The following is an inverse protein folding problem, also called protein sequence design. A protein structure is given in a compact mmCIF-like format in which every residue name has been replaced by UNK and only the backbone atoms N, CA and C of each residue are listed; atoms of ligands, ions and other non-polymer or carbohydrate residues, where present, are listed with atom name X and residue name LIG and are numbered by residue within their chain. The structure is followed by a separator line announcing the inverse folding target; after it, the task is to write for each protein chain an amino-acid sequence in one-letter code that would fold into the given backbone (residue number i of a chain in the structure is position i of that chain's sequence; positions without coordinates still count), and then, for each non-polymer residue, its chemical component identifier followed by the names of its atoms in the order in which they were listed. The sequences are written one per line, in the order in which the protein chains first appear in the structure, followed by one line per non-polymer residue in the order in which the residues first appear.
data_IF_040166722564
#
_entry.id   IF_040166722564
#
_cell.length_a   1.000
_cell.length_b   1.000
_cell.length_c   1.000
_cell.angle_alpha   90.00
_cell.angle_beta   90.00
_cell.angle_gamma   90.00
#
_symmetry.space_group_name_H-M   'P 1'
#
loop_
_entity.id
_entity.type
_entity.pdbx_description
1 polymer ?
#
# COMPACT_ATOMS: atom_id res chain seq x y z
N UNK A 1 13.30 -7.93 -25.81
CA UNK A 1 13.25 -6.44 -25.05
C UNK A 1 12.94 -6.79 -23.84
N UNK A 2 13.50 -7.06 -22.70
CA UNK A 2 12.70 -7.09 -21.08
C UNK A 2 13.61 -6.12 -20.36
N UNK A 3 13.42 -5.00 -20.39
CA UNK A 3 14.09 -3.26 -19.77
C UNK A 3 13.41 -3.42 -17.91
N UNK A 4 14.05 -4.43 -17.86
CA UNK A 4 14.33 -4.37 -15.97
C UNK A 4 14.67 -3.01 -15.29
N UNK A 5 13.82 -2.29 -15.48
CA UNK A 5 14.02 -0.89 -14.58
C UNK A 5 14.51 -0.88 -13.36
N UNK A 6 15.47 -2.23 -12.71
CA UNK A 6 15.73 -1.73 -11.63
C UNK A 6 16.85 -1.09 -11.21
N UNK A 7 16.52 0.31 -10.30
CA UNK A 7 17.14 1.12 -9.78
C UNK A 7 17.19 0.52 -8.25
N UNK A 8 17.73 -0.77 -8.27
CA UNK A 8 18.88 -1.23 -7.04
C UNK A 8 19.49 -0.49 -7.09
N UNK A 9 20.02 0.98 -6.81
CA UNK A 9 20.82 1.25 -6.19
C UNK A 9 21.70 0.58 -4.76
N UNK A 10 22.21 -0.58 -5.19
CA UNK A 10 23.11 -1.58 -4.17
C UNK A 10 23.52 -0.70 -3.26
N UNK A 11 23.61 -1.52 -2.09
CA UNK A 11 24.39 -0.77 -0.76
C UNK A 11 26.24 -0.39 -1.22
N UNK A 12 26.73 -1.14 -2.13
CA UNK A 12 27.92 -0.98 -2.60
C UNK A 12 28.44 0.07 -3.28
N UNK A 13 27.26 0.46 -4.32
CA UNK A 13 27.42 1.47 -5.21
C UNK A 13 27.27 2.68 -4.51
N UNK A 14 26.37 2.61 -3.75
CA UNK A 14 26.35 4.16 -2.47
C UNK A 14 27.26 4.20 -1.72
N UNK A 15 27.92 3.37 -1.34
CA UNK A 15 29.56 3.08 -0.63
C UNK A 15 30.74 3.93 -1.56
N UNK A 16 31.03 3.14 -2.61
CA UNK A 16 31.37 3.68 -3.70
C UNK A 16 31.40 4.88 -3.95
N UNK A 17 30.56 5.36 -4.14
CA UNK A 17 30.10 6.96 -4.37
C UNK A 17 30.60 7.58 -3.64
N UNK A 18 30.17 7.08 -2.24
CA UNK A 18 31.03 8.33 -1.27
C UNK A 18 32.22 8.41 -0.92
N UNK A 19 32.70 6.97 -1.07
CA UNK A 19 34.43 6.92 -1.18
C UNK A 19 34.84 7.76 -2.63
N UNK A 20 33.96 8.08 -3.47
CA UNK A 20 34.56 8.92 -4.83
C UNK A 20 34.19 10.43 -4.55
N UNK A 21 33.48 10.81 -3.01
CA UNK A 21 32.76 12.20 -3.15
C UNK A 21 32.28 12.64 -3.88
N UNK A 22 31.16 11.20 -4.33
CA UNK A 22 30.43 11.84 -5.24
C UNK A 22 28.68 12.14 -4.72
N UNK A 23 28.77 11.28 -3.58
CA UNK A 23 27.76 11.94 -2.74
C UNK A 23 27.39 13.54 -2.13
N UNK A 24 26.61 13.51 -2.37
CA UNK A 24 25.84 15.07 -2.03
C UNK A 24 25.94 15.48 -0.32
N UNK A 25 26.16 14.43 0.81
CA UNK A 25 26.11 13.95 2.35
C UNK A 25 28.07 14.59 2.13
N UNK A 26 27.72 15.99 2.95
CA UNK A 26 29.11 16.43 3.70
C UNK A 26 29.18 15.56 4.93
N UNK A 27 29.62 14.43 4.92
CA UNK A 27 30.03 13.43 6.10
C UNK A 27 30.93 13.73 7.12
N UNK A 28 31.60 14.74 6.42
CA UNK A 28 32.36 14.87 7.89
C UNK A 28 31.86 16.24 8.50
N UNK A 29 30.75 17.52 7.69
CA UNK A 29 30.52 18.14 8.78
C UNK A 29 29.15 17.33 9.46
N UNK A 30 28.60 16.23 9.20
CA UNK A 30 27.28 15.87 10.00
C UNK A 30 27.87 14.85 10.91
N UNK A 31 29.23 14.26 10.77
CA UNK A 31 29.71 13.88 12.06
C UNK A 31 31.05 14.92 12.97
N UNK A 32 31.42 16.46 12.46
CA UNK A 32 31.86 16.92 13.74
C UNK A 32 30.50 17.33 14.72
N UNK A 33 29.23 17.66 14.27
CA UNK A 33 28.24 18.34 14.80
C UNK A 33 28.11 17.19 16.09
N UNK A 34 28.02 17.73 17.53
CA UNK A 34 27.77 17.62 18.94
C UNK A 34 26.30 16.53 18.60
N UNK A 35 26.11 15.15 19.16
CA UNK A 35 24.90 14.41 18.95
C UNK A 35 23.91 15.27 19.99
N UNK A 36 22.70 15.60 19.27
CA UNK A 36 21.42 15.84 19.98
C UNK A 36 21.60 14.99 21.33
N UNK A 37 21.74 16.33 22.39
CA UNK A 37 21.30 16.10 23.54
C UNK A 37 20.15 16.26 24.36
N UNK A 38 18.76 15.81 24.39
CA UNK A 38 17.69 16.24 25.77
C UNK A 38 18.05 17.48 26.65
N UNK A 39 17.42 18.33 26.65
CA UNK A 39 18.22 18.93 28.14
C UNK A 39 16.92 19.53 28.98
N UNK A 40 16.16 18.41 28.89
CA UNK A 40 14.70 18.36 30.21
C UNK A 40 14.03 19.28 29.92
N UNK A 41 13.78 20.20 29.00
CA UNK A 41 13.27 21.30 29.54
C UNK A 41 11.60 20.80 28.49
N UNK A 42 11.69 20.43 27.75
CA UNK A 42 10.64 20.01 26.94
C UNK A 42 10.20 18.72 27.18
N UNK A 43 9.12 18.00 27.28
CA UNK A 43 8.95 16.20 26.96
C UNK A 43 8.45 16.37 25.39
N UNK A 44 7.91 17.03 24.66
CA UNK A 44 7.79 16.60 23.80
C UNK A 44 9.31 16.70 22.45
N UNK A 45 10.18 17.34 23.02
CA UNK A 45 11.14 17.12 22.29
C UNK A 45 12.11 16.13 22.82
N UNK A 46 11.27 15.57 23.87
CA UNK A 46 12.55 13.75 24.30
C UNK A 46 12.24 13.11 22.84
N UNK A 47 13.76 12.44 22.61
CA UNK A 47 13.71 10.86 21.88
C UNK A 47 12.87 10.19 22.43
N UNK A 48 12.08 9.57 21.58
CA UNK A 48 10.95 8.45 21.81
C UNK A 48 12.19 7.37 22.32
N UNK A 49 11.49 6.62 23.37
CA UNK A 49 12.48 5.18 23.91
C UNK A 49 12.14 4.56 22.75
N UNK A 50 13.10 3.34 22.87
CA UNK A 50 13.06 2.23 21.57
C UNK A 50 11.64 1.35 22.22
N UNK A 51 11.31 1.16 23.38
CA UNK A 51 10.15 0.75 23.59
C UNK A 51 8.70 1.67 23.21
N UNK A 52 8.78 2.72 23.24
CA UNK A 52 7.37 3.79 22.76
C UNK A 52 8.33 3.66 21.09
N UNK A 53 8.87 3.46 20.65
CA UNK A 53 8.93 3.27 19.16
C UNK A 53 8.27 2.31 18.72
N UNK A 54 8.66 0.95 19.06
CA UNK A 54 8.19 -0.54 19.09
C UNK A 54 6.95 -0.31 19.37
N UNK A 55 6.14 0.07 20.09
CA UNK A 55 4.85 0.20 20.75
C UNK A 55 3.68 1.13 19.25
N UNK A 56 4.55 2.60 19.12
CA UNK A 56 4.32 3.43 18.24
C UNK A 56 3.96 2.55 16.81
N UNK A 57 5.03 1.89 16.54
CA UNK A 57 5.42 1.10 15.23
C UNK A 57 4.47 0.12 14.87
N UNK A 58 4.12 -1.03 16.20
CA UNK A 58 3.03 -1.67 16.34
C UNK A 58 1.61 -1.13 16.28
N UNK A 59 1.36 -0.65 16.86
CA UNK A 59 -0.41 0.22 16.41
C UNK A 59 -0.71 0.65 15.45
N UNK A 60 0.62 1.09 14.26
CA UNK A 60 0.74 1.83 13.74
C UNK A 60 0.58 0.44 12.08
N UNK A 61 1.07 -0.44 12.59
CA UNK A 61 0.85 -1.85 11.93
C UNK A 61 -0.50 -1.95 11.68
N UNK A 62 -0.96 -2.48 13.02
CA UNK A 62 -2.70 -2.82 13.55
C UNK A 62 -3.58 -1.74 12.42
N UNK A 63 -3.33 -0.75 12.53
CA UNK A 63 -3.71 0.64 11.58
C UNK A 63 -3.98 0.78 10.27
N UNK A 64 -2.95 0.38 9.54
CA UNK A 64 -2.46 0.12 8.35
C UNK A 64 -2.97 -1.27 7.65
N UNK A 65 -4.09 -1.70 7.11
CA UNK A 65 -3.92 -2.18 6.46
C UNK A 65 -5.48 -1.66 5.37
N UNK A 66 -5.23 -2.20 3.47
CA UNK A 66 -6.86 -2.22 3.24
C UNK A 66 -7.47 -3.45 3.52
N UNK A 67 -8.52 -3.38 4.22
CA UNK A 67 -8.99 -4.20 4.52
C UNK A 67 -8.94 -5.46 3.40
N UNK A 68 -9.21 -6.83 4.09
CA UNK A 68 -8.42 -7.82 3.66
C UNK A 68 -9.73 -8.08 2.95
N UNK A 69 -9.60 -7.84 1.32
CA UNK A 69 -10.33 -9.12 0.52
C UNK A 69 -11.79 -8.62 0.42
N UNK A 70 -12.51 -7.61 -0.74
CA UNK A 70 -13.68 -7.93 -1.05
C UNK A 70 -14.30 -9.50 -1.63
N UNK A 71 -15.13 -10.12 -1.18
CA UNK A 71 -15.49 -11.29 -1.36
C UNK A 71 -16.22 -11.39 -3.15
N UNK A 72 -15.62 -10.41 -3.89
CA UNK A 72 -15.91 -10.16 -4.96
C UNK A 72 -14.37 -10.44 -6.30
N UNK A 73 -14.68 -11.48 -7.18
CA UNK A 73 -13.53 -11.39 -8.24
C UNK A 73 -13.98 -10.81 -9.18
N UNK A 74 -13.41 -9.96 -10.00
CA UNK A 74 -13.45 -9.09 -11.00
C UNK A 74 -12.75 -9.78 -12.12
N UNK A 75 -13.51 -10.17 -12.87
CA UNK A 75 -13.47 -11.33 -14.25
C UNK A 75 -14.07 -10.20 -15.52
N UNK A 76 -13.36 -10.75 -16.40
CA UNK A 76 -13.99 -9.74 -18.30
C UNK A 76 -15.06 -10.87 -18.78
N UNK A 77 -15.88 -10.68 -18.87
CA UNK A 77 -16.79 -11.63 -19.24
C UNK A 77 -17.68 -10.28 -19.95
N UNK A 78 -17.81 -11.33 -21.70
CA UNK A 78 -19.00 -10.95 -22.33
C UNK A 78 -20.16 -11.10 -22.17
N UNK A 79 -21.25 -10.07 -22.11
CA UNK A 79 -22.92 -10.12 -22.00
C UNK A 79 -23.25 -9.45 -23.47
N UNK A 80 -24.53 -10.21 -24.01
CA UNK A 80 -25.49 -9.36 -24.55
C UNK A 80 -25.40 -7.53 -24.75
N UNK A 81 -25.88 -7.15 -25.57
CA UNK A 81 -26.48 -5.65 -25.56
C UNK A 81 -27.70 -5.66 -24.89
N UNK A 82 -28.74 -6.34 -25.39
CA UNK A 82 -29.88 -6.15 -24.44
C UNK A 82 -30.14 -6.63 -23.25
N UNK A 83 -29.05 -7.53 -22.86
CA UNK A 83 -29.38 -7.88 -20.74
C UNK A 83 -28.41 -6.57 -20.43
N UNK A 84 -27.33 -6.21 -20.94
CA UNK A 84 -26.82 -5.01 -19.93
C UNK A 84 -27.43 -4.21 -20.30
N UNK A 85 -28.49 -3.66 -21.42
CA UNK A 85 -29.15 -2.45 -21.78
C UNK A 85 -30.29 -2.25 -20.56
N UNK A 86 -30.70 -3.61 -20.68
CA UNK A 86 -32.36 -3.98 -19.35
C UNK A 86 -31.66 -3.12 -18.08
N UNK A 87 -30.03 -4.02 -17.92
CA UNK A 87 -30.14 -3.60 -16.29
C UNK A 87 -29.44 -2.29 -16.08
N UNK A 88 -29.42 -1.58 -17.18
CA UNK A 88 -28.46 -0.28 -16.86
C UNK A 88 -29.92 0.84 -16.90
N UNK A 89 -30.77 0.50 -17.71
CA UNK A 89 -32.20 1.34 -17.68
C UNK A 89 -32.64 1.30 -16.08
N UNK A 90 -32.68 0.28 -15.43
CA UNK A 90 -32.74 0.37 -13.84
C UNK A 90 -32.32 1.01 -12.89
N UNK A 91 -31.08 1.86 -13.81
CA UNK A 91 -29.93 3.37 -12.24
C UNK A 91 -29.28 2.42 -11.87
N UNK A 92 -28.69 3.11 -11.10
CA UNK A 92 -27.76 3.25 -10.25
C UNK A 92 -27.58 1.84 -9.41
N UNK A 93 -26.23 1.03 -9.39
CA UNK A 93 -26.36 -0.55 -8.76
C UNK A 93 -26.48 -1.53 -9.81
N UNK A 94 -26.89 -1.29 -10.90
CA UNK A 94 -26.98 -2.23 -12.04
C UNK A 94 -26.46 -3.64 -11.87
N UNK A 95 -25.08 -3.42 -11.54
CA UNK A 95 -24.14 -4.55 -11.25
C UNK A 95 -24.47 -5.66 -9.99
N UNK A 96 -24.97 -4.32 -8.75
CA UNK A 96 -25.59 -5.54 -8.06
C UNK A 96 -27.00 -6.47 -8.08
N UNK A 97 -27.70 -5.44 -8.92
CA UNK A 97 -28.55 -6.22 -9.06
C UNK A 97 -28.73 -7.51 -10.06
N UNK A 98 -27.68 -6.71 -10.82
CA UNK A 98 -27.20 -8.68 -12.25
C UNK A 98 -26.94 -9.50 -10.98
N UNK A 99 -25.60 -9.26 -10.50
CA UNK A 99 -25.13 -10.06 -9.41
C UNK A 99 -26.31 -11.32 -8.34
N UNK A 100 -27.58 -10.34 -8.39
CA UNK A 100 -28.61 -10.78 -7.45
C UNK A 100 -29.25 -11.63 -8.04
N UNK A 101 -29.54 -11.14 -9.65
CA UNK A 101 -30.25 -12.07 -10.62
C UNK A 101 -29.43 -13.52 -10.70
N UNK A 102 -28.42 -13.41 -11.17
CA UNK A 102 -27.23 -14.47 -10.93
C UNK A 102 -27.42 -15.64 -9.88
N UNK A 103 -27.68 -14.86 -9.03
CA UNK A 103 -27.37 -15.76 -7.48
C UNK A 103 -28.50 -16.76 -7.35
N UNK A 104 -29.91 -15.90 -7.72
CA UNK A 104 -30.95 -16.70 -7.73
C UNK A 104 -31.39 -17.47 -8.84
N UNK A 105 -30.74 -17.19 -10.07
CA UNK A 105 -30.77 -18.04 -11.15
C UNK A 105 -29.91 -19.56 -10.96
N UNK A 106 -28.83 -19.50 -9.83
CA UNK A 106 -28.17 -20.91 -9.45
C UNK A 106 -29.00 -21.31 -8.26
N UNK A 107 -30.12 -20.26 -7.46
CA UNK A 107 -30.39 -21.30 -6.37
C UNK A 107 -31.60 -22.37 -7.18
N UNK A 108 -32.04 -21.56 -8.19
CA UNK A 108 -33.16 -22.39 -9.12
C UNK A 108 -32.69 -23.64 -9.58
N UNK A 109 -31.67 -23.62 -10.03
CA UNK A 109 -31.21 -23.94 -10.82
C UNK A 109 -30.06 -25.34 -11.01
N UNK A 110 -29.53 -25.09 -9.07
CA UNK A 110 -28.85 -26.10 -8.96
C UNK A 110 -29.61 -27.43 -8.43
N UNK A 111 -29.48 -28.15 -9.68
CA UNK A 111 -30.02 -29.48 -10.13
C UNK A 111 -28.72 -30.10 -10.23
N UNK A 112 -28.14 -31.20 -9.27
CA UNK A 112 -27.49 -32.59 -9.73
C UNK A 112 -26.58 -32.05 -9.08
#
# INVERSE_FOLDING_TARGET
MAGSKMTSTTTDRMRAARNRGESKTDVTKVRAGTPYVWDGKNEDERPLTREEMQAGIEVYRKQRGRPTGGDKESTTIRFDRDVLAAFRAGGPGWQTRMNAALRDWLKTHSCE
#
